data_IF_968660608584
#
_entry.id   IF_968660608584
#
_cell.length_a   1.000
_cell.length_b   1.000
_cell.length_c   1.000
_cell.angle_alpha   90.00
_cell.angle_beta   90.00
_cell.angle_gamma   90.00
#
_symmetry.space_group_name_H-M   'P 1'
#
loop_
_entity.id
_entity.type
_entity.pdbx_description
1 polymer ?
#
# COMPACT_ATOMS: atom_id res chain seq x y z
N UNK A 1 28.25 -48.45 13.39
CA UNK A 1 27.35 -47.99 12.75
C UNK A 1 26.96 -46.26 13.24
N UNK A 2 28.00 -45.72 13.43
CA UNK A 2 27.98 -44.26 13.61
C UNK A 2 26.72 -43.16 13.01
N UNK A 3 25.48 -42.78 13.69
CA UNK A 3 24.91 -42.46 13.04
C UNK A 3 25.27 -41.02 13.33
N UNK A 4 26.07 -40.18 12.25
CA UNK A 4 26.68 -39.00 11.64
C UNK A 4 25.50 -38.14 11.85
N UNK A 5 25.62 -36.76 12.73
CA UNK A 5 24.71 -36.16 13.10
C UNK A 5 24.62 -34.87 11.80
N UNK A 6 23.69 -34.92 11.30
CA UNK A 6 22.91 -34.01 10.32
C UNK A 6 23.00 -32.43 11.01
N UNK A 7 23.55 -32.39 11.71
CA UNK A 7 23.96 -30.91 12.34
C UNK A 7 24.72 -29.95 11.93
N UNK A 8 24.74 -29.71 10.37
CA UNK A 8 25.66 -28.71 9.62
C UNK A 8 25.21 -27.29 9.98
N UNK A 9 25.86 -26.90 11.24
CA UNK A 9 25.40 -25.49 11.82
C UNK A 9 26.29 -24.47 10.55
N UNK A 10 24.85 -23.93 10.45
CA UNK A 10 25.41 -22.96 9.63
C UNK A 10 26.17 -22.07 9.71
N UNK A 11 27.31 -22.29 9.14
CA UNK A 11 28.10 -20.76 9.61
C UNK A 11 27.86 -19.24 9.26
N UNK A 12 27.41 -18.76 10.34
CA UNK A 12 27.28 -17.60 10.45
C UNK A 12 28.62 -16.35 9.64
N UNK A 13 28.14 -15.39 8.80
CA UNK A 13 28.97 -14.60 8.41
C UNK A 13 29.78 -14.67 8.90
N UNK A 14 31.08 -13.86 9.44
CA UNK A 14 31.81 -13.00 10.62
C UNK A 14 31.64 -11.66 10.29
N UNK A 15 31.52 -11.03 11.48
CA UNK A 15 31.31 -9.70 11.63
C UNK A 15 32.09 -8.77 11.05
N UNK A 16 31.37 -8.18 9.34
CA UNK A 16 31.98 -7.27 8.83
C UNK A 16 33.31 -5.61 9.85
N UNK A 17 32.85 -5.34 10.80
CA UNK A 17 33.34 -4.51 12.00
C UNK A 17 34.95 -5.28 12.42
N UNK A 18 35.20 -6.30 12.93
CA UNK A 18 35.91 -7.50 13.75
C UNK A 18 36.19 -8.29 13.43
N UNK A 19 35.28 -9.11 12.82
CA UNK A 19 36.06 -10.32 11.85
C UNK A 19 35.23 -11.62 13.33
N UNK A 20 34.71 -11.37 14.15
CA UNK A 20 34.35 -12.44 14.90
C UNK A 20 32.89 -12.58 14.99
N UNK A 21 32.66 -13.74 15.35
CA UNK A 21 31.33 -14.62 14.81
C UNK A 21 29.73 -13.76 15.26
N UNK A 22 28.89 -13.53 14.64
CA UNK A 22 27.85 -13.22 15.21
C UNK A 22 26.71 -14.11 15.21
N UNK A 23 25.91 -13.39 16.41
CA UNK A 23 24.60 -14.48 17.17
C UNK A 23 23.68 -13.53 17.48
N UNK A 24 22.37 -14.43 17.12
CA UNK A 24 20.65 -14.16 16.93
C UNK A 24 20.47 -13.84 18.72
N UNK A 25 20.24 -12.13 18.53
CA UNK A 25 19.93 -11.80 20.00
C UNK A 25 18.49 -11.52 19.92
N UNK A 26 17.81 -11.08 20.63
CA UNK A 26 16.14 -10.57 20.67
C UNK A 26 16.12 -9.27 21.21
N UNK A 27 15.75 -8.44 20.44
CA UNK A 27 15.52 -6.58 20.79
C UNK A 27 14.05 -6.57 20.66
N UNK A 28 13.40 -5.00 20.90
CA UNK A 28 12.54 -4.48 20.66
C UNK A 28 11.61 -4.69 19.35
N UNK A 29 12.49 -4.64 18.08
CA UNK A 29 12.32 -4.85 16.98
C UNK A 29 12.46 -6.20 16.27
N UNK A 30 12.37 -6.93 17.12
CA UNK A 30 12.39 -8.36 16.67
C UNK A 30 13.81 -9.04 17.23
N UNK A 31 14.21 -10.42 16.23
CA UNK A 31 15.24 -11.00 16.61
C UNK A 31 17.13 -10.42 15.48
N UNK A 32 17.63 -10.30 15.70
CA UNK A 32 19.02 -9.58 14.91
C UNK A 32 20.01 -10.17 15.28
N UNK A 33 21.21 -10.39 14.47
CA UNK A 33 22.28 -10.68 14.48
C UNK A 33 23.26 -9.92 15.03
N UNK A 34 24.16 -9.90 16.23
CA UNK A 34 24.95 -9.26 17.02
C UNK A 34 26.36 -9.27 16.90
N UNK A 35 26.97 -8.68 17.24
CA UNK A 35 28.19 -9.14 17.45
C UNK A 35 28.54 -9.87 18.95
N UNK A 36 29.36 -10.86 19.28
CA UNK A 36 29.62 -11.32 20.27
C UNK A 36 30.29 -10.49 20.68
N UNK A 37 31.43 -9.49 20.36
CA UNK A 37 32.30 -8.74 21.17
C UNK A 37 31.97 -7.81 21.60
N UNK A 38 30.36 -7.61 21.95
CA UNK A 38 29.55 -6.32 22.41
C UNK A 38 30.15 -6.04 24.13
N UNK A 39 30.38 -4.67 24.37
CA UNK A 39 30.01 -3.54 23.86
C UNK A 39 31.15 -3.08 23.24
N UNK A 40 32.40 -3.95 23.10
CA UNK A 40 33.41 -3.11 22.03
C UNK A 40 33.61 -3.00 20.42
N UNK A 41 31.96 -3.86 19.67
CA UNK A 41 32.07 -3.39 18.95
C UNK A 41 29.96 -3.73 19.16
N UNK A 42 29.72 -2.56 18.51
CA UNK A 42 28.46 -2.50 18.52
C UNK A 42 27.61 -2.98 17.00
N UNK A 43 28.39 -3.65 16.19
CA UNK A 43 27.60 -3.86 15.00
C UNK A 43 26.52 -5.09 15.23
N UNK A 44 25.23 -4.73 14.41
CA UNK A 44 24.12 -5.31 14.24
C UNK A 44 23.70 -5.44 12.81
N UNK A 45 22.79 -6.57 12.55
CA UNK A 45 22.34 -6.54 11.49
C UNK A 45 20.65 -7.51 11.16
N UNK A 46 19.98 -7.22 10.96
CA UNK A 46 18.32 -8.14 10.92
C UNK A 46 18.50 -9.38 10.63
N UNK A 47 17.93 -10.10 11.02
CA UNK A 47 18.05 -11.43 10.55
C UNK A 47 17.32 -12.00 9.35
N UNK A 48 15.94 -11.08 9.17
CA UNK A 48 15.26 -10.79 7.41
C UNK A 48 15.29 -9.35 7.01
N UNK A 49 15.78 -9.07 5.66
CA UNK A 49 15.15 -7.75 5.33
C UNK A 49 13.61 -7.50 5.27
N UNK A 50 13.04 -7.05 6.18
CA UNK A 50 11.48 -6.52 6.45
C UNK A 50 11.24 -5.83 5.57
N UNK A 51 12.15 -5.56 4.75
CA UNK A 51 11.70 -4.84 2.88
C UNK A 51 11.56 -5.29 1.84
N UNK A 52 12.22 -7.27 2.42
CA UNK A 52 11.92 -8.05 1.10
C UNK A 52 10.31 -8.69 1.45
N UNK A 53 9.87 -7.68 0.76
CA UNK A 53 7.82 -8.09 1.13
C UNK A 53 7.92 -9.64 0.11
N UNK A 54 6.64 -10.56 0.73
CA UNK A 54 6.74 -12.30 0.02
C UNK A 54 6.11 -11.55 -1.27
N UNK A 55 6.84 -12.74 -2.25
CA UNK A 55 6.17 -12.59 -3.29
C UNK A 55 5.44 -13.36 -3.86
N UNK A 56 3.89 -12.38 -4.07
CA UNK A 56 2.84 -13.21 -3.97
C UNK A 56 2.43 -14.05 -5.11
N UNK A 57 2.51 -13.30 -6.31
CA UNK A 57 2.53 -13.52 -7.63
C UNK A 57 3.57 -13.22 -8.47
N UNK A 58 4.10 -13.65 -9.44
CA UNK A 58 4.70 -12.81 -11.13
C UNK A 58 3.95 -12.58 -11.67
N UNK A 59 3.99 -11.25 -12.40
CA UNK A 59 3.20 -10.50 -13.20
C UNK A 59 4.05 -10.67 -14.37
N UNK A 60 3.69 -12.39 -14.93
CA UNK A 60 4.20 -12.61 -16.32
C UNK A 60 3.67 -11.61 -17.37
N UNK A 61 5.08 -11.20 -18.14
CA UNK A 61 4.48 -10.15 -19.27
C UNK A 61 4.60 -8.85 -18.59
N UNK A 62 4.41 -8.40 -17.55
CA UNK A 62 4.83 -6.98 -17.52
C UNK A 62 6.58 -6.83 -16.76
N UNK A 63 6.99 -6.17 -18.26
CA UNK A 63 8.40 -5.71 -17.95
C UNK A 63 8.70 -4.71 -16.67
N UNK A 64 9.48 -4.72 -15.92
CA UNK A 64 10.16 -3.46 -15.14
C UNK A 64 10.31 -2.24 -16.32
N UNK A 65 10.37 -1.41 -16.54
CA UNK A 65 10.91 -0.04 -16.99
C UNK A 65 12.36 0.49 -17.08
N UNK A 66 13.06 -0.27 -16.15
CA UNK A 66 14.26 -0.44 -15.43
C UNK A 66 15.33 -1.52 -16.00
N UNK A 67 14.81 -2.44 -16.02
CA UNK A 67 15.80 -3.89 -15.88
C UNK A 67 14.96 -4.51 -17.18
N UNK A 68 14.02 -4.27 -17.61
CA UNK A 68 13.40 -4.91 -18.59
C UNK A 68 12.78 -6.28 -18.44
N UNK A 69 12.95 -6.93 -16.74
CA UNK A 69 12.68 -8.41 -16.08
C UNK A 69 11.34 -8.18 -15.72
N UNK A 70 10.46 -9.54 -15.64
CA UNK A 70 8.91 -9.29 -14.85
C UNK A 70 8.43 -8.54 -13.76
N UNK A 71 7.71 -8.32 -13.66
CA UNK A 71 7.17 -7.40 -11.74
C UNK A 71 6.77 -8.12 -11.18
N UNK A 72 6.64 -8.29 -10.08
CA UNK A 72 5.54 -9.13 -9.17
C UNK A 72 4.94 -8.73 -8.32
N UNK A 73 3.75 -8.69 -8.08
CA UNK A 73 2.70 -8.76 -6.68
C UNK A 73 3.50 -9.26 -5.61
N UNK A 74 3.91 -8.15 -4.16
CA UNK A 74 4.85 -8.41 -3.22
C UNK A 74 4.12 -7.80 -2.03
N UNK A 75 3.67 -8.52 -1.13
CA UNK A 75 3.66 -8.06 0.31
C UNK A 75 4.22 -7.76 1.06
N UNK A 76 4.41 -5.90 1.85
CA UNK A 76 5.25 -5.34 2.09
C UNK A 76 4.44 -5.27 3.05
N UNK A 77 4.88 -4.66 4.18
CA UNK A 77 4.65 -3.84 5.32
C UNK A 77 3.60 -2.74 5.52
N UNK A 78 3.54 -1.87 4.13
CA UNK A 78 2.83 -1.07 3.99
C UNK A 78 1.59 -1.75 3.14
N UNK A 79 1.50 -2.79 2.87
CA UNK A 79 0.03 -3.51 2.22
C UNK A 79 0.81 -4.27 0.58
N UNK A 80 0.22 -4.34 -0.46
CA UNK A 80 0.21 -5.32 -1.48
C UNK A 80 1.22 -3.86 -2.37
N UNK A 81 2.02 -4.32 -3.27
CA UNK A 81 2.87 -3.22 -3.95
C UNK A 81 2.92 -4.00 -5.34
N UNK A 82 3.29 -3.81 -6.37
CA UNK A 82 4.39 -4.35 -7.59
C UNK A 82 5.44 -3.64 -7.29
N UNK A 83 6.52 -4.56 -7.58
CA UNK A 83 8.17 -4.31 -7.31
C UNK A 83 8.61 -5.51 -8.75
N UNK A 84 9.75 -5.29 -8.70
CA UNK A 84 10.45 -5.75 -9.98
C UNK A 84 10.80 -7.57 -9.27
N UNK A 85 11.06 -8.13 -9.88
CA UNK A 85 11.29 -9.66 -9.69
C UNK A 85 12.40 -9.91 -9.01
N UNK A 86 13.61 -9.32 -9.62
CA UNK A 86 14.69 -8.92 -9.57
C UNK A 86 15.57 -7.92 -8.33
N UNK A 87 14.53 -7.88 -7.56
CA UNK A 87 15.61 -7.08 -6.16
C UNK A 87 16.25 -8.28 -5.62
N UNK A 88 17.58 -7.93 -5.00
CA UNK A 88 17.57 -6.13 -4.61
C UNK A 88 18.23 -5.80 -5.76
N UNK A 89 19.05 -6.50 -6.93
CA UNK A 89 19.44 -5.61 -7.92
C UNK A 89 19.03 -4.22 -9.04
N UNK A 90 17.27 -4.43 -8.64
CA UNK A 90 16.16 -3.54 -9.03
C UNK A 90 15.39 -3.35 -8.00
N UNK A 91 15.20 -2.03 -7.93
CA UNK A 91 14.45 -0.75 -6.53
C UNK A 91 13.58 -0.78 -7.00
N UNK A 92 12.32 -0.96 -8.22
CA UNK A 92 11.55 -0.27 -8.98
C UNK A 92 10.26 -1.11 -8.29
N UNK A 93 9.87 -0.32 -7.84
CA UNK A 93 8.43 -0.36 -7.23
C UNK A 93 7.66 0.58 -7.56
N UNK A 94 6.16 -0.04 -7.92
CA UNK A 94 4.69 0.49 -8.02
C UNK A 94 3.66 0.15 -7.38
N UNK A 95 2.84 1.51 -6.59
CA UNK A 95 1.54 0.88 -6.20
C UNK A 95 0.67 0.47 -6.73
N UNK A 96 -0.07 -0.41 -6.55
CA UNK A 96 -1.24 -1.19 -7.27
C UNK A 96 -2.42 -0.07 -6.95
N UNK A 97 -2.70 0.38 -6.18
CA UNK A 97 -3.83 2.00 -6.65
C UNK A 97 -3.00 2.64 -6.75
N UNK A 98 -3.53 3.11 -8.55
CA UNK A 98 -3.26 4.07 -9.18
C UNK A 98 -4.91 4.68 -8.86
N UNK A 99 -4.68 5.97 -7.96
CA UNK A 99 -6.06 6.43 -7.42
C UNK A 99 -7.10 6.47 -9.05
N UNK A 100 -8.22 5.91 -9.56
CA UNK A 100 -8.83 6.47 -10.62
C UNK A 100 -8.87 7.80 -10.10
N UNK A 101 -8.40 8.55 -11.30
CA UNK A 101 -8.64 10.36 -10.96
C UNK A 101 -9.78 10.48 -11.86
N UNK A 102 -10.76 10.52 -10.53
CA UNK A 102 -11.88 10.91 -10.81
C UNK A 102 -11.96 12.46 -11.98
N UNK A 103 -12.42 12.36 -13.13
CA UNK A 103 -12.42 13.52 -13.98
C UNK A 103 -13.61 14.69 -13.53
N UNK A 104 -14.54 14.55 -12.38
CA UNK A 104 -14.85 15.12 -11.09
C UNK A 104 -14.64 16.29 -10.70
N UNK A 105 -15.10 17.53 -10.59
CA UNK A 105 -14.82 18.53 -10.12
C UNK A 105 -15.29 18.27 -8.38
N UNK A 106 -14.26 18.75 -7.35
CA UNK A 106 -14.70 19.17 -6.19
C UNK A 106 -15.90 20.10 -6.31
N UNK A 107 -17.07 19.80 -5.34
CA UNK A 107 -17.75 20.69 -5.38
C UNK A 107 -17.54 21.85 -4.39
N UNK A 108 -16.75 21.93 -3.64
CA UNK A 108 -16.85 22.82 -2.33
C UNK A 108 -15.57 23.92 -2.99
N UNK A 109 -14.65 23.75 -3.98
CA UNK A 109 -13.44 24.50 -4.32
C UNK A 109 -13.29 24.45 -5.80
N UNK A 110 -14.19 23.70 -6.67
CA UNK A 110 -14.13 24.29 -8.12
C UNK A 110 -12.94 23.66 -9.13
N UNK A 111 -11.80 23.98 -8.17
CA UNK A 111 -9.94 23.76 -9.19
C UNK A 111 -10.19 22.38 -8.59
N UNK A 112 -9.98 21.76 -7.75
CA UNK A 112 -9.28 20.65 -7.22
C UNK A 112 -10.47 19.59 -8.24
N UNK A 113 -9.85 18.65 -8.08
CA UNK A 113 -10.36 16.82 -8.61
C UNK A 113 -10.58 16.41 -7.47
N UNK A 114 -11.98 15.24 -7.52
CA UNK A 114 -11.80 14.48 -6.71
C UNK A 114 -11.23 12.91 -7.28
N UNK A 115 -9.91 12.35 -6.03
CA UNK A 115 -9.21 11.59 -6.27
C UNK A 115 -9.34 10.29 -5.43
N UNK A 116 -9.89 9.18 -5.32
CA UNK A 116 -9.92 7.74 -4.90
C UNK A 116 -8.26 7.62 -4.00
N UNK A 117 -9.07 7.33 -2.85
CA UNK A 117 -7.77 7.11 -1.63
C UNK A 117 -8.52 5.88 -1.16
N UNK A 118 -7.15 5.10 -0.32
CA UNK A 118 -7.66 4.19 1.15
C UNK A 118 -7.60 4.79 2.58
N UNK A 119 -7.89 4.10 3.09
CA UNK A 119 -8.03 4.75 4.29
C UNK A 119 -7.17 3.27 5.41
N UNK A 120 -6.95 3.58 6.31
CA UNK A 120 -6.03 2.78 7.38
C UNK A 120 -6.42 1.37 7.47
N UNK A 121 -7.61 2.13 7.57
CA UNK A 121 -8.85 0.08 7.43
C UNK A 121 -8.97 -0.49 6.21
N UNK A 122 -8.53 -0.19 5.22
CA UNK A 122 -8.85 -0.25 3.85
C UNK A 122 -9.44 0.57 3.10
N UNK A 123 -10.88 0.81 3.82
CA UNK A 123 -12.11 1.48 2.80
C UNK A 123 -11.60 2.47 2.27
N UNK A 124 -11.69 2.20 0.99
CA UNK A 124 -11.72 3.38 -0.19
C UNK A 124 -13.10 4.90 -0.21
N UNK A 125 -12.42 6.00 -0.61
CA UNK A 125 -13.31 7.41 -0.02
C UNK A 125 -12.30 8.50 -1.25
N UNK A 126 -13.43 9.25 -1.60
CA UNK A 126 -12.73 10.19 -2.41
C UNK A 126 -12.84 11.54 -1.93
N UNK A 127 -11.57 12.23 -2.45
CA UNK A 127 -11.05 13.36 -1.68
C UNK A 127 -10.16 14.37 -2.92
N UNK A 128 -10.78 15.62 -2.34
CA UNK A 128 -9.87 16.66 -3.18
C UNK A 128 -9.00 16.43 -3.07
N UNK A 129 -7.80 16.84 -4.19
CA UNK A 129 -6.45 16.63 -4.17
C UNK A 129 -5.64 17.83 -3.70
N UNK A 130 -6.20 19.21 -3.40
CA UNK A 130 -5.79 20.15 -2.72
C UNK A 130 -5.92 20.11 -1.41
N UNK A 131 -6.14 18.89 -0.52
CA UNK A 131 -5.64 18.86 0.82
C UNK A 131 -4.10 19.24 0.78
N UNK A 132 -4.23 20.11 2.26
CA UNK A 132 -4.85 20.32 3.21
C UNK A 132 -5.65 21.37 3.16
N UNK A 133 -5.69 22.52 1.84
CA UNK A 133 -6.50 23.15 1.70
C UNK A 133 -8.29 22.99 1.39
N UNK A 134 -8.38 21.81 0.71
CA UNK A 134 -10.13 21.52 0.65
C UNK A 134 -9.55 20.22 1.16
N UNK A 135 -10.40 20.14 2.45
CA UNK A 135 -10.94 18.70 2.98
C UNK A 135 -12.22 18.08 2.56
N UNK A 136 -12.67 18.43 1.69
CA UNK A 136 -13.73 17.82 1.20
C UNK A 136 -13.35 15.87 0.48
N UNK A 137 -14.50 15.10 1.26
CA UNK A 137 -14.41 13.54 1.27
C UNK A 137 -16.17 13.65 0.86
N UNK A 138 -15.81 12.25 0.24
CA UNK A 138 -16.91 11.47 0.41
C UNK A 138 -16.34 9.55 0.54
N UNK A 139 -17.41 8.71 0.92
CA UNK A 139 -16.76 7.94 1.23
C UNK A 139 -17.67 6.85 0.01
N UNK A 140 -18.46 7.33 -0.52
CA UNK A 140 -19.00 6.61 -1.88
C UNK A 140 -18.36 7.16 -3.04
N UNK A 141 -18.98 6.11 -4.42
CA UNK A 141 -18.41 6.73 -5.68
C UNK A 141 -18.90 7.59 -5.53
N UNK A 142 -18.11 9.29 -6.17
CA UNK A 142 -19.04 10.01 -6.62
C UNK A 142 -19.36 9.95 -8.30
N UNK A 143 -20.64 10.24 -8.60
CA UNK A 143 -20.99 10.25 -9.86
C UNK A 143 -21.10 12.01 -10.13
N UNK A 144 -20.97 12.38 -11.46
CA UNK A 144 -21.60 13.71 -11.74
C UNK A 144 -22.91 13.92 -11.90
N UNK A 145 -23.19 14.64 -11.27
CA UNK A 145 -25.01 15.34 -11.70
C UNK A 145 -25.34 16.17 -10.31
N UNK A 146 -26.14 16.76 -10.69
CA UNK A 146 -26.95 17.79 -9.72
C UNK A 146 -28.15 17.28 -9.16
N UNK A 147 -28.21 17.33 -7.66
CA UNK A 147 -29.13 16.73 -7.22
C UNK A 147 -30.29 17.70 -7.02
N UNK A 148 -31.67 17.14 -7.43
CA UNK A 148 -33.04 17.73 -7.73
C UNK A 148 -33.54 18.44 -6.61
N UNK A 149 -33.19 18.25 -5.61
CA UNK A 149 -34.15 19.03 -4.31
C UNK A 149 -32.72 20.24 -3.61
N UNK A 150 -32.18 20.19 -3.59
CA UNK A 150 -30.72 21.29 -3.39
C UNK A 150 -29.99 21.74 -4.21
N UNK A 151 -30.22 21.07 -5.34
CA UNK A 151 -29.48 21.62 -6.58
C UNK A 151 -27.44 21.36 -6.32
N UNK A 152 -26.81 20.34 -5.67
CA UNK A 152 -25.83 20.05 -4.62
C UNK A 152 -24.99 19.55 -6.40
N UNK A 153 -23.98 20.13 -6.73
CA UNK A 153 -23.53 19.20 -8.14
C UNK A 153 -22.73 17.73 -8.54
N UNK A 154 -23.31 17.30 -6.92
CA UNK A 154 -22.07 16.33 -6.87
C UNK A 154 -23.51 14.80 -6.49
N UNK A 155 -23.49 13.81 -6.77
CA UNK A 155 -24.24 13.00 -6.37
C UNK A 155 -23.39 11.62 -6.04
N UNK A 156 -23.69 10.56 -5.44
CA UNK A 156 -23.11 9.95 -5.26
C UNK A 156 -23.81 8.08 -5.05
N UNK A 157 -23.37 6.84 -5.17
CA UNK A 157 -23.75 5.86 -5.61
C UNK A 157 -24.01 4.88 -4.35
N UNK A 158 -24.78 4.53 -4.01
CA UNK A 158 -24.86 3.56 -3.19
C UNK A 158 -26.06 2.10 -3.24
N UNK A 159 -25.40 1.38 -2.82
CA UNK A 159 -26.05 -0.10 -3.25
C UNK A 159 -26.87 -0.17 -1.83
N UNK A 160 -28.35 -0.60 -2.49
CA UNK A 160 -28.98 -0.59 -1.79
C UNK A 160 -30.00 -1.95 -2.12
N UNK A 161 -30.70 -2.76 -1.18
CA UNK A 161 -31.43 -3.93 -1.42
C UNK A 161 -32.43 -3.79 -3.18
N UNK A 162 -32.63 -2.82 -3.66
CA UNK A 162 -33.37 -2.98 -4.91
C UNK A 162 -32.01 -2.00 -6.42
N UNK A 163 -30.62 -2.52 -5.74
CA UNK A 163 -29.54 -2.51 -7.08
C UNK A 163 -29.30 -1.10 -6.37
N UNK A 164 -28.44 -0.37 -7.22
CA UNK A 164 -27.26 0.59 -7.35
C UNK A 164 -28.22 1.89 -7.41
N UNK A 165 -28.61 2.80 -6.48
CA UNK A 165 -29.42 4.07 -6.28
C UNK A 165 -28.38 4.97 -6.45
N UNK A 166 -28.29 6.37 -6.77
CA UNK A 166 -28.22 7.44 -6.75
C UNK A 166 -28.31 8.35 -5.59
N UNK A 167 -27.31 9.19 -4.52
CA UNK A 167 -27.71 10.39 -3.58
C UNK A 167 -27.44 11.28 -3.57
N UNK A 168 -27.77 12.01 -3.37
CA UNK A 168 -27.00 13.83 -2.65
C UNK A 168 -25.98 13.54 -2.65
N UNK A 169 -24.78 13.69 -2.69
CA UNK A 169 -23.35 14.00 -1.72
C UNK A 169 -23.65 14.82 -0.82
N UNK A 170 -24.40 15.99 -0.86
CA UNK A 170 -24.61 16.60 0.28
C UNK A 170 -25.09 15.87 1.86
N UNK A 171 -23.99 16.22 2.95
CA UNK A 171 -24.54 16.10 4.05
C UNK A 171 -25.76 16.72 4.65
N UNK A 172 -26.26 17.77 4.37
CA UNK A 172 -27.92 18.26 4.88
C UNK A 172 -28.70 17.41 3.72
N UNK A 173 -28.37 17.10 2.65
CA UNK A 173 -29.91 16.73 2.27
C UNK A 173 -29.85 15.30 2.31
N UNK A 174 -28.81 14.59 1.50
CA UNK A 174 -28.87 12.75 1.45
C UNK A 174 -30.09 12.29 0.85
N UNK A 175 -30.74 13.09 0.09
CA UNK A 175 -31.69 12.87 -0.17
C UNK A 175 -31.85 11.58 -1.33
N UNK A 176 -32.36 10.82 -2.11
CA UNK A 176 -32.03 9.98 -3.46
C UNK A 176 -32.28 10.65 -4.49
N UNK A 177 -31.49 10.63 -5.83
CA UNK A 177 -32.00 11.49 -6.39
C UNK A 177 -32.66 10.30 -7.62
N UNK A 178 -33.77 10.91 -8.37
CA UNK A 178 -35.00 10.36 -8.92
C UNK A 178 -34.08 9.53 -10.05
N UNK A 179 -33.74 8.50 -10.48
CA UNK A 179 -33.16 7.75 -11.55
C UNK A 179 -34.15 8.36 -12.48
N UNK A 180 -33.93 9.11 -13.46
CA UNK A 180 -34.53 9.70 -14.78
C UNK A 180 -34.28 8.11 -15.60
N UNK A 181 -35.72 7.43 -15.96
CA UNK A 181 -35.52 6.23 -17.10
C UNK A 181 -35.30 6.25 -18.13
#
# INVERSE_FOLDING_TARGET
MSKSALFTVRKQDPCPACGTDLVIRSGKHGAFLGCTNYPACDYIRPLKNQADGHIVKVLEGHACPQCGEDKALRQGRYGMFIGCSHYPECDYSEAIDKPDETLIACPQCLEGKLVQRRSRYGKTFHACNRYPACQFAVNATPVAGVCPHCHFPLLVEKKTAQGVKRFCASKSCGKAAASET
#
